data_IF_841428311096
#
_entry.id   IF_841428311096
#
_cell.length_a   1.000
_cell.length_b   1.000
_cell.length_c   1.000
_cell.angle_alpha   90.00
_cell.angle_beta   90.00
_cell.angle_gamma   90.00
#
_symmetry.space_group_name_H-M   'P 1'
#
loop_
_entity.id
_entity.type
_entity.pdbx_description
1 polymer ?
#
# COMPACT_ATOMS: atom_id res chain seq x y z
N UNK A 1 17.90 5.14 8.35
CA UNK A 1 17.31 3.72 7.64
C UNK A 1 16.05 3.61 8.91
N UNK A 2 15.20 4.10 9.55
CA UNK A 2 14.10 4.07 10.42
C UNK A 2 14.05 2.30 10.44
N UNK A 3 14.07 1.39 11.60
CA UNK A 3 14.04 0.22 11.89
C UNK A 3 12.13 0.62 11.56
N UNK A 4 11.89 -0.85 10.80
CA UNK A 4 10.29 -1.48 11.07
C UNK A 4 10.05 -1.87 12.68
N UNK A 5 9.56 -1.72 13.35
CA UNK A 5 8.67 -2.00 14.62
C UNK A 5 7.37 -2.82 14.41
N UNK A 6 7.01 -3.56 15.02
CA UNK A 6 6.13 -4.50 14.86
C UNK A 6 5.52 -4.42 16.95
N UNK A 7 4.48 -4.03 17.09
CA UNK A 7 3.88 -3.14 17.69
C UNK A 7 2.73 -4.36 18.46
N UNK A 8 2.64 -4.74 19.90
CA UNK A 8 1.68 -5.47 20.22
C UNK A 8 1.20 -4.96 21.64
N UNK A 9 0.02 -5.54 22.12
CA UNK A 9 -0.31 -5.38 23.45
C UNK A 9 1.16 -5.76 24.91
N UNK A 10 1.83 -6.39 24.34
CA UNK A 10 3.10 -6.13 25.07
C UNK A 10 4.24 -5.71 25.14
N UNK A 11 4.34 -4.96 24.17
CA UNK A 11 5.44 -3.59 23.87
C UNK A 11 5.70 -3.89 21.97
N UNK A 12 6.55 -3.30 21.88
CA UNK A 12 7.16 -3.40 20.46
C UNK A 12 8.80 -4.06 20.12
N UNK A 13 9.06 -4.53 19.20
CA UNK A 13 10.29 -5.02 18.37
C UNK A 13 10.65 -4.92 17.27
N UNK A 14 11.46 -5.04 17.18
CA UNK A 14 12.28 -4.32 15.83
C UNK A 14 12.28 -5.52 14.55
N UNK A 15 11.88 -5.20 13.69
CA UNK A 15 11.97 -5.83 12.98
C UNK A 15 13.07 -5.94 11.77
N UNK A 16 14.07 -7.10 11.39
CA UNK A 16 14.59 -7.37 10.22
C UNK A 16 14.40 -6.56 8.92
N UNK A 17 14.99 -6.46 8.06
CA UNK A 17 14.78 -5.77 6.81
C UNK A 17 13.30 -6.58 5.97
N UNK A 18 13.26 -7.65 6.13
CA UNK A 18 12.29 -8.75 4.96
C UNK A 18 11.15 -8.73 6.13
N UNK A 19 10.88 -8.59 7.36
CA UNK A 19 9.97 -9.38 8.17
C UNK A 19 8.84 -8.64 7.89
N UNK A 20 8.84 -7.08 7.78
CA UNK A 20 7.65 -5.95 7.45
C UNK A 20 7.33 -6.62 5.90
N UNK A 21 8.19 -6.56 4.84
CA UNK A 21 7.55 -6.93 3.59
C UNK A 21 6.58 -8.56 4.06
N UNK A 22 7.26 -9.05 4.27
CA UNK A 22 7.13 -10.69 4.66
C UNK A 22 5.40 -10.81 5.12
N UNK A 23 5.71 -9.83 6.03
CA UNK A 23 4.30 -10.06 7.20
C UNK A 23 3.36 -9.34 6.12
N UNK A 24 3.41 -7.90 5.39
CA UNK A 24 2.53 -7.47 4.71
C UNK A 24 1.64 -8.12 3.51
N UNK A 25 2.55 -9.06 3.35
CA UNK A 25 1.92 -10.04 1.93
C UNK A 25 1.19 -11.13 2.26
N UNK A 26 1.28 -12.01 3.85
CA UNK A 26 0.86 -12.73 4.19
C UNK A 26 -0.95 -12.62 4.28
N UNK A 27 -1.61 -11.13 5.06
CA UNK A 27 -3.21 -11.30 5.07
C UNK A 27 -3.93 -11.22 4.05
N UNK A 28 -3.50 -10.45 3.16
CA UNK A 28 -4.15 -10.39 1.67
C UNK A 28 -4.06 -11.96 1.06
N UNK A 29 -4.05 -13.24 1.27
CA UNK A 29 -3.45 -14.21 0.75
C UNK A 29 -4.26 -15.26 2.06
N UNK A 30 -5.39 -15.46 2.42
CA UNK A 30 -5.76 -16.61 3.32
C UNK A 30 -5.43 -18.37 3.08
N UNK A 31 -5.02 -18.58 1.84
CA UNK A 31 -4.82 -19.60 1.18
C UNK A 31 -3.08 -19.85 1.50
N UNK A 32 -2.40 -19.06 1.42
CA UNK A 32 -1.49 -18.67 1.88
C UNK A 32 -0.61 -18.87 0.38
N UNK A 33 0.82 -18.77 0.91
CA UNK A 33 2.05 -18.82 -0.34
C UNK A 33 2.86 -20.14 -0.13
N UNK A 34 2.94 -20.95 -1.04
CA UNK A 34 4.11 -21.57 -1.00
C UNK A 34 5.73 -20.93 -0.78
N UNK A 35 6.53 -22.25 -0.49
CA UNK A 35 7.73 -21.50 -0.51
C UNK A 35 8.43 -20.80 -1.38
N UNK A 36 8.49 -21.31 -2.78
CA UNK A 36 8.64 -20.50 -4.27
C UNK A 36 7.89 -19.83 -4.28
N UNK A 37 6.78 -19.53 -4.19
CA UNK A 37 6.05 -18.15 -4.19
C UNK A 37 5.61 -16.92 -3.33
N UNK A 38 6.28 -17.33 -1.93
CA UNK A 38 6.49 -16.20 -1.03
C UNK A 38 8.03 -15.93 -1.45
N UNK A 39 9.29 -16.64 -1.84
CA UNK A 39 10.49 -16.50 -2.28
C UNK A 39 10.67 -15.54 -3.32
N UNK A 40 9.60 -15.68 -4.47
CA UNK A 40 9.37 -14.36 -5.92
C UNK A 40 8.86 -13.05 -5.19
N UNK A 41 7.94 -13.63 -4.25
CA UNK A 41 7.01 -12.20 -3.85
C UNK A 41 7.94 -11.06 -2.90
N UNK A 42 9.13 -11.88 -1.97
CA UNK A 42 9.92 -11.33 -1.31
C UNK A 42 11.32 -10.78 -1.96
N UNK A 43 12.02 -11.74 -2.71
CA UNK A 43 13.24 -11.48 -3.35
C UNK A 43 12.97 -11.39 -4.68
N UNK A 44 12.19 -11.53 -5.58
CA UNK A 44 11.94 -11.66 -7.41
C UNK A 44 12.53 -12.80 -7.69
N UNK A 45 12.93 -13.83 -7.16
CA UNK A 45 13.56 -15.03 -7.17
C UNK A 45 12.55 -16.08 -6.32
N UNK A 46 11.84 -17.06 -7.31
CA UNK A 46 11.45 -18.15 -7.24
C UNK A 46 12.26 -19.14 -6.08
N UNK A 47 13.64 -18.82 -6.04
CA UNK A 47 14.89 -19.84 -5.87
C UNK A 47 15.93 -19.41 -4.69
N UNK A 48 15.26 -18.43 -3.95
CA UNK A 48 15.80 -17.65 -2.86
C UNK A 48 15.01 -18.39 -1.86
N UNK A 49 14.56 -19.50 -1.85
CA UNK A 49 13.79 -20.17 -0.87
C UNK A 49 14.81 -20.97 0.87
N UNK A 50 15.80 -20.74 -0.22
CA UNK A 50 17.12 -20.82 0.73
C UNK A 50 17.48 -19.50 2.13
N UNK A 51 17.23 -18.56 1.57
CA UNK A 51 17.69 -17.55 2.59
C UNK A 51 16.19 -17.01 3.43
N UNK A 52 15.17 -17.44 2.23
CA UNK A 52 13.69 -16.97 3.36
C UNK A 52 13.19 -17.95 4.10
N UNK A 53 13.63 -19.24 4.30
CA UNK A 53 13.35 -20.05 5.53
C UNK A 53 14.39 -19.33 6.97
N UNK A 54 15.25 -19.53 7.00
CA UNK A 54 16.17 -18.64 8.00
C UNK A 54 15.28 -17.07 8.37
N UNK A 55 15.04 -16.54 7.68
CA UNK A 55 14.32 -15.45 8.08
C UNK A 55 12.41 -15.61 8.43
N UNK A 56 12.03 -16.55 7.93
CA UNK A 56 10.64 -17.19 8.85
C UNK A 56 10.77 -17.53 9.75
N UNK A 57 11.85 -18.39 10.44
CA UNK A 57 12.13 -18.82 11.38
C UNK A 57 12.37 -17.43 12.43
N UNK A 58 12.89 -16.22 11.81
CA UNK A 58 13.34 -15.11 12.82
C UNK A 58 11.93 -14.16 12.69
N UNK A 59 11.36 -14.33 11.87
CA UNK A 59 9.73 -13.45 11.89
C UNK A 59 9.37 -14.58 12.20
N UNK A 60 9.04 -15.96 13.19
CA UNK A 60 7.93 -16.19 13.76
C UNK A 60 8.54 -16.05 15.29
N UNK A 61 9.83 -16.07 15.62
CA UNK A 61 10.16 -15.85 17.27
C UNK A 61 9.93 -14.20 17.46
N UNK A 62 9.79 -13.41 16.51
CA UNK A 62 9.88 -11.80 17.23
C UNK A 62 7.76 -11.89 17.05
N UNK A 63 6.92 -12.54 16.00
CA UNK A 63 5.68 -12.82 16.39
C UNK A 63 5.08 -13.29 17.21
N UNK A 64 5.72 -14.34 17.91
CA UNK A 64 5.14 -15.00 19.04
C UNK A 64 5.89 -14.72 20.16
N UNK A 65 6.76 -13.53 20.45
CA UNK A 65 7.31 -13.28 21.57
C UNK A 65 6.02 -12.01 21.98
N UNK A 66 5.22 -11.49 20.82
CA UNK A 66 3.96 -9.98 20.66
C UNK A 66 2.86 -10.82 21.27
N UNK A 67 2.70 -12.18 19.94
CA UNK A 67 0.94 -12.65 19.87
C UNK A 67 1.40 -14.07 19.38
N UNK A 68 1.32 -15.42 20.66
CA UNK A 68 1.49 -16.38 20.01
C UNK A 68 0.39 -17.12 19.58
N UNK A 69 -0.84 -16.26 19.13
CA UNK A 69 -1.84 -16.65 18.11
C UNK A 69 -1.68 -16.45 17.14
N UNK A 70 -0.80 -15.30 16.57
CA UNK A 70 -0.97 -15.13 15.19
C UNK A 70 0.73 -15.40 14.61
N UNK A 71 1.89 -16.69 15.06
CA UNK A 71 2.54 -16.83 14.58
C UNK A 71 2.36 -17.72 13.42
N UNK A 72 3.11 -16.89 12.37
CA UNK A 72 2.93 -17.91 10.42
C UNK A 72 2.86 -19.39 10.40
N UNK A 73 1.91 -19.75 10.21
CA UNK A 73 1.87 -21.19 9.86
C UNK A 73 3.16 -21.77 8.96
N UNK A 74 3.12 -22.82 8.59
CA UNK A 74 3.91 -23.27 6.70
C UNK A 74 3.16 -24.21 6.51
N UNK A 75 3.81 -24.42 5.41
CA UNK A 75 3.12 -25.46 3.50
C UNK A 75 1.31 -25.08 3.87
N UNK A 76 0.64 -24.18 3.33
CA UNK A 76 1.48 -23.02 2.85
C UNK A 76 1.90 -21.96 4.07
N UNK A 77 2.66 -21.12 4.47
CA UNK A 77 2.88 -19.53 4.69
C UNK A 77 1.58 -18.86 4.81
N UNK A 78 0.93 -18.79 5.84
CA UNK A 78 -0.10 -17.73 6.15
C UNK A 78 -0.52 -17.65 7.44
N UNK A 79 -0.94 -16.25 8.20
CA UNK A 79 -1.66 -16.28 9.56
C UNK A 79 -2.25 -16.87 9.87
N UNK A 80 -2.75 -17.63 11.09
CA UNK A 80 -3.68 -18.02 11.41
C UNK A 80 -4.94 -17.81 11.53
N UNK A 81 -5.01 -16.24 11.81
CA UNK A 81 -5.97 -16.04 11.66
C UNK A 81 -6.27 -14.14 10.56
N UNK A 82 -7.40 -14.19 10.45
CA UNK A 82 -7.41 -12.72 9.52
C UNK A 82 -6.60 -11.29 10.00
N UNK A 83 -5.43 -10.93 10.10
CA UNK A 83 -5.07 -9.34 10.25
C UNK A 83 -5.77 -8.43 9.41
N UNK A 84 -5.84 -7.31 9.66
CA UNK A 84 -6.41 -6.24 8.82
C UNK A 84 -5.02 -5.28 8.97
N UNK A 85 -5.05 -5.04 7.27
CA UNK A 85 -3.54 -3.76 7.25
C UNK A 85 -4.44 -2.22 6.57
N UNK A 86 -3.47 -1.40 7.23
CA UNK A 86 -3.63 -0.03 6.69
C UNK A 86 -4.55 0.08 5.20
N UNK A 87 -4.35 -0.86 4.17
CA UNK A 87 -4.50 -0.67 3.00
C UNK A 87 -5.57 -1.21 2.92
N UNK A 88 -6.09 -1.94 3.79
CA UNK A 88 -7.49 -3.22 3.22
C UNK A 88 -8.81 -1.72 4.04
N UNK A 89 -7.75 -1.05 5.28
CA UNK A 89 -9.16 0.35 5.57
C UNK A 89 -8.92 0.96 4.20
N UNK A 90 -8.20 1.95 3.85
CA UNK A 90 -8.35 2.31 2.32
C UNK A 90 -9.22 1.85 1.74
N UNK A 91 -8.81 0.70 1.10
CA UNK A 91 -10.13 -0.27 0.23
C UNK A 91 -11.26 -0.55 0.94
N UNK A 92 -11.39 -0.43 1.91
CA UNK A 92 -12.28 -0.53 2.50
C UNK A 92 -13.74 0.51 2.33
N UNK A 93 -12.63 1.82 2.91
CA UNK A 93 -13.20 3.22 2.59
C UNK A 93 -13.86 3.68 0.74
N UNK A 94 -12.84 3.08 0.31
CA UNK A 94 -13.11 3.23 -1.10
C UNK A 94 -14.73 2.50 -1.66
N UNK A 95 -14.89 1.47 -1.19
CA UNK A 95 -15.36 -0.07 -1.32
C UNK A 95 -17.33 0.34 -0.75
N UNK A 96 -17.13 1.57 -0.18
CA UNK A 96 -18.29 2.53 0.72
C UNK A 96 -18.60 3.73 0.26
N UNK A 97 -17.78 3.93 -0.88
CA UNK A 97 -17.87 5.25 -1.39
C UNK A 97 -17.30 6.69 -0.55
N UNK A 98 -16.54 6.33 0.51
CA UNK A 98 -16.33 7.02 1.66
C UNK A 98 -14.67 7.87 0.70
N UNK A 99 -15.00 8.46 0.09
CA UNK A 99 -13.53 8.39 -1.04
C UNK A 99 -13.24 10.07 -0.37
N UNK A 100 -13.59 10.87 0.07
CA UNK A 100 -12.99 12.01 0.78
C UNK A 100 -12.14 11.25 2.38
N UNK A 101 -13.02 10.54 2.72
CA UNK A 101 -11.97 9.95 3.70
C UNK A 101 -10.84 9.10 3.34
N UNK A 102 -10.81 8.02 2.72
CA UNK A 102 -9.63 7.02 1.78
C UNK A 102 -8.68 8.65 1.35
N UNK A 103 -8.93 9.80 1.13
CA UNK A 103 -8.18 10.52 0.21
C UNK A 103 -7.02 11.32 1.54
N UNK A 104 -8.03 11.16 2.56
CA UNK A 104 -7.48 11.51 4.07
C UNK A 104 -6.22 10.50 4.60
N UNK A 105 -6.86 9.68 4.30
CA UNK A 105 -6.29 8.75 5.29
C UNK A 105 -4.74 7.66 4.69
N UNK A 106 -4.93 8.14 3.29
CA UNK A 106 -3.47 7.61 2.23
C UNK A 106 -2.73 8.74 2.50
N UNK A 107 -1.89 8.71 3.70
CA UNK A 107 -0.93 9.19 4.68
C UNK A 107 0.61 9.15 3.46
N UNK A 108 0.65 8.31 3.22
CA UNK A 108 2.04 7.62 1.98
C UNK A 108 1.74 6.32 1.57
N UNK A 109 2.54 5.70 0.86
CA UNK A 109 2.68 4.44 0.27
C UNK A 109 3.20 3.63 1.24
N UNK A 110 2.91 2.43 1.69
CA UNK A 110 3.04 1.94 3.00
C UNK A 110 4.22 0.83 2.51
N UNK A 111 5.59 0.71 3.39
CA UNK A 111 6.58 0.56 3.62
C UNK A 111 7.52 1.10 2.18
N UNK A 112 7.27 2.53 2.11
CA UNK A 112 7.63 3.35 1.22
C UNK A 112 8.98 3.02 0.66
N UNK A 113 9.92 2.60 1.74
CA UNK A 113 11.26 2.15 0.81
C UNK A 113 11.41 0.38 0.21
N UNK A 114 10.74 -0.16 0.77
CA UNK A 114 10.15 -1.46 0.32
C UNK A 114 10.61 -1.30 -1.60
N UNK A 115 11.26 -2.79 -1.75
CA UNK A 115 11.76 -3.03 -3.12
C UNK A 115 10.83 -4.64 -3.41
N UNK A 116 10.57 -5.03 -2.81
CA UNK A 116 10.08 -6.38 -2.57
C UNK A 116 8.74 -6.05 -3.58
N UNK A 117 8.80 -7.35 -4.88
CA UNK A 117 7.64 -7.14 -5.99
C UNK A 117 6.44 -7.35 -5.49
N UNK A 118 6.25 -8.66 -4.69
CA UNK A 118 5.00 -8.54 -3.98
C UNK A 118 4.77 -7.13 -3.30
N UNK A 119 5.10 -6.46 -2.44
CA UNK A 119 4.67 -5.22 -1.75
C UNK A 119 4.71 -3.68 -2.60
N UNK A 120 5.57 -3.95 -3.81
CA UNK A 120 5.23 -3.03 -5.05
C UNK A 120 4.12 -3.40 -5.84
N UNK A 121 3.75 -4.28 -5.94
CA UNK A 121 2.61 -4.91 -6.44
C UNK A 121 1.21 -4.84 -5.19
N UNK A 122 1.55 -4.96 -4.78
CA UNK A 122 0.04 -4.40 -3.31
C UNK A 122 -0.07 -3.35 -3.10
N UNK A 123 1.19 -2.27 -3.00
CA UNK A 123 1.02 -0.76 -3.22
C UNK A 123 0.07 -0.06 -4.48
N UNK A 124 1.05 -1.00 -5.58
CA UNK A 124 -0.07 -0.17 -7.15
C UNK A 124 -0.74 -0.47 -7.48
N UNK A 125 -1.67 -2.15 -6.87
CA UNK A 125 -2.96 -2.13 -6.67
C UNK A 125 -4.44 -1.21 -5.89
N UNK A 126 -3.27 -1.04 -4.84
CA UNK A 126 -4.32 -0.20 -3.77
C UNK A 126 -4.42 1.33 -4.28
N UNK A 127 -3.07 1.74 -4.74
CA UNK A 127 -3.41 3.15 -5.58
C UNK A 127 -3.87 2.92 -6.49
N UNK A 128 -4.24 2.28 -7.28
CA UNK A 128 -5.50 2.35 -8.32
C UNK A 128 -6.57 1.83 -8.55
N UNK A 129 -7.35 1.21 -7.21
CA UNK A 129 -8.13 1.45 -6.52
C UNK A 129 -8.61 2.94 -6.08
N UNK A 130 -7.80 3.39 -5.23
CA UNK A 130 -8.04 4.39 -4.62
C UNK A 130 -8.21 5.44 -5.88
N UNK A 131 -7.30 5.65 -6.95
CA UNK A 131 -7.46 6.27 -8.19
C UNK A 131 -8.37 6.65 -8.95
N UNK A 132 -9.24 4.94 -9.22
CA UNK A 132 -9.76 4.88 -9.83
C UNK A 132 -11.62 5.15 -8.93
N UNK A 133 -11.34 4.79 -7.44
CA UNK A 133 -12.47 5.26 -7.08
C UNK A 133 -12.98 7.30 -6.84
N UNK A 134 -11.67 7.64 -6.58
CA UNK A 134 -11.29 9.21 -6.84
C UNK A 134 -12.15 9.77 -8.36
N UNK A 135 -11.64 9.33 -9.60
CA UNK A 135 -11.88 9.49 -10.66
C UNK A 135 -13.44 9.13 -11.26
N UNK A 136 -13.38 7.83 -10.47
CA UNK A 136 -15.32 7.88 -10.91
C UNK A 136 -16.49 8.39 -10.09
N UNK A 137 -16.17 8.16 -8.49
CA UNK A 137 -17.34 8.78 -7.71
C UNK A 137 -16.73 10.01 -7.14
N UNK A 138 -15.22 10.55 -7.05
CA UNK A 138 -15.14 11.53 -6.12
C UNK A 138 -16.23 12.94 -6.35
N UNK A 139 -16.27 13.66 -5.51
CA UNK A 139 -16.32 15.02 -5.79
C UNK A 139 -15.20 15.81 -5.97
N UNK A 140 -15.82 17.28 -6.56
CA UNK A 140 -14.38 17.92 -6.88
C UNK A 140 -13.60 18.60 -5.79
N UNK A 141 -13.83 18.70 -4.47
CA UNK A 141 -13.05 18.45 -3.21
C UNK A 141 -12.35 17.52 -3.49
N UNK A 142 -12.69 15.85 -3.44
CA UNK A 142 -12.28 14.61 -3.24
C UNK A 142 -10.87 14.60 -4.06
N UNK A 143 -11.40 15.03 -5.66
CA UNK A 143 -10.22 15.37 -6.67
C UNK A 143 -9.30 16.14 -6.22
N UNK A 144 -9.30 17.39 -5.95
CA UNK A 144 -8.28 18.18 -5.84
C UNK A 144 -7.68 17.79 -4.26
N UNK A 145 -8.00 17.37 -3.25
CA UNK A 145 -7.43 16.59 -2.30
C UNK A 145 -6.42 15.81 -2.61
N UNK A 146 -6.58 14.53 -3.58
CA UNK A 146 -6.07 13.44 -4.11
C UNK A 146 -5.03 14.38 -5.02
N UNK A 147 -5.37 15.64 -6.05
CA UNK A 147 -4.16 15.45 -6.68
C UNK A 147 -3.17 16.82 -6.05
N UNK A 148 -3.52 17.46 -4.66
CA UNK A 148 -2.72 17.60 -3.55
C UNK A 148 -1.89 16.35 -2.97
N UNK A 149 -2.31 14.94 -3.14
CA UNK A 149 -1.17 13.92 -2.27
C UNK A 149 -0.27 13.55 -3.04
N UNK A 150 0.75 12.92 -2.71
CA UNK A 150 1.65 13.03 -3.04
C UNK A 150 1.89 11.58 -4.60
N UNK A 151 0.70 11.22 -4.41
CA UNK A 151 0.27 9.61 -5.59
C UNK A 151 -0.47 10.46 -6.37
N UNK A 152 -1.13 11.58 -5.97
CA UNK A 152 -2.17 11.84 -6.99
C UNK A 152 -1.43 13.36 -7.92
N UNK A 153 -0.44 14.40 -7.49
CA UNK A 153 0.18 15.69 -7.60
C UNK A 153 0.41 15.35 -9.15
N UNK A 154 0.88 14.45 -9.81
CA UNK A 154 1.42 14.38 -11.23
C UNK A 154 0.77 13.27 -12.03
N UNK A 155 -0.28 12.57 -11.67
CA UNK A 155 -1.44 12.12 -12.26
C UNK A 155 -2.27 13.07 -13.50
N UNK A 156 -1.84 13.07 -14.69
CA UNK A 156 -2.29 13.28 -15.25
C UNK A 156 -3.67 13.09 -16.03
N UNK A 157 -4.35 12.32 -15.31
CA UNK A 157 -5.56 11.91 -16.23
C UNK A 157 -6.87 12.41 -14.84
N UNK A 158 -6.12 12.63 -13.69
CA UNK A 158 -6.80 13.58 -12.39
C UNK A 158 -6.80 14.55 -12.44
N UNK A 159 -5.53 15.70 -12.98
CA UNK A 159 -5.71 16.83 -13.23
C UNK A 159 -6.52 17.41 -14.34
N UNK A 160 -6.63 16.80 -15.48
CA UNK A 160 -7.47 16.70 -16.37
C UNK A 160 -8.96 16.54 -16.18
N UNK A 161 -9.14 15.97 -15.52
CA UNK A 161 -10.70 15.49 -15.00
C UNK A 161 -11.54 16.45 -14.01
N UNK A 162 -10.10 17.15 -13.12
CA UNK A 162 -10.41 17.78 -12.07
C UNK A 162 -10.92 19.36 -12.58
N UNK A 163 -10.14 19.73 -14.09
CA UNK A 163 -10.22 20.50 -15.06
C UNK A 163 -11.41 20.38 -15.67
N UNK A 164 -12.06 19.03 -16.21
CA UNK A 164 -13.11 19.11 -16.86
C UNK A 164 -14.58 19.68 -15.68
N UNK A 165 -14.40 19.25 -14.46
CA UNK A 165 -15.17 19.25 -13.59
C UNK A 165 -15.37 20.79 -13.20
N UNK A 166 -14.36 21.60 -12.90
CA UNK A 166 -14.70 22.54 -12.49
C UNK A 166 -15.11 23.81 -13.57
N UNK A 167 -15.97 24.52 -13.04
CA UNK A 167 -16.67 25.79 -13.88
C UNK A 167 -15.68 26.67 -14.16
N UNK A 168 -16.08 27.20 -15.94
CA UNK A 168 -14.91 28.19 -16.75
C UNK A 168 -14.86 28.78 -16.30
N UNK A 169 -15.26 29.56 -15.04
CA UNK A 169 -14.80 30.92 -14.13
C UNK A 169 -13.71 30.52 -12.84
N UNK A 170 -13.53 29.15 -12.92
CA UNK A 170 -12.88 28.83 -11.89
C UNK A 170 -11.80 29.33 -11.31
N UNK A 171 -10.46 30.09 -10.80
CA UNK A 171 -9.25 30.89 -10.53
C UNK A 171 -8.65 29.49 -10.42
N UNK A 172 -8.77 28.41 -10.23
CA UNK A 172 -8.41 27.29 -9.82
C UNK A 172 -7.75 26.65 -11.02
N UNK A 173 -8.57 26.62 -12.56
CA UNK A 173 -7.88 26.38 -13.77
C UNK A 173 -6.70 26.62 -13.99
N UNK A 174 -6.47 28.31 -13.59
CA UNK A 174 -5.20 29.20 -14.19
C UNK A 174 -3.71 28.13 -13.66
N UNK A 175 -4.03 27.75 -12.54
CA UNK A 175 -3.30 26.97 -11.89
C UNK A 175 -3.28 25.41 -12.09
N UNK A 176 -4.35 24.73 -12.79
CA UNK A 176 -4.29 23.48 -13.31
C UNK A 176 -3.80 23.45 -14.55
N UNK A 177 -3.79 24.42 -15.44
CA UNK A 177 -3.68 23.92 -16.09
C UNK A 177 -2.11 24.43 -16.90
N UNK A 178 -1.46 25.31 -16.28
CA UNK A 178 0.24 25.75 -16.15
C UNK A 178 0.92 24.32 -15.56
N UNK A 179 0.26 23.79 -14.31
CA UNK A 179 0.88 22.50 -13.61
C UNK A 179 0.69 21.30 -14.72
N UNK A 180 -0.27 21.38 -15.84
CA UNK A 180 -0.66 19.99 -16.92
C UNK A 180 0.46 20.76 -17.63
N UNK A 181 0.77 21.62 -18.02
CA UNK A 181 2.14 22.36 -19.32
C UNK A 181 3.16 21.76 -18.85
N UNK A 182 4.02 22.19 -17.46
CA UNK A 182 4.94 21.93 -16.99
C UNK A 182 5.37 20.18 -16.58
N UNK A 183 4.03 19.33 -16.63
CA UNK A 183 4.13 18.13 -16.55
C UNK A 183 4.48 17.65 -18.50
N UNK A 184 3.57 18.16 -18.94
CA UNK A 184 4.21 17.85 -20.36
C UNK A 184 5.40 18.23 -20.94
N UNK A 185 5.78 19.01 -20.68
CA UNK A 185 7.66 19.13 -20.87
C UNK A 185 8.56 18.95 -20.10
N UNK A 186 7.80 17.82 -19.28
CA UNK A 186 8.91 17.05 -18.48
C UNK A 186 8.95 15.61 -19.13
N UNK A 187 8.02 15.25 -19.98
CA UNK A 187 8.42 13.90 -20.01
C UNK A 187 9.00 13.61 -21.50
#
# INVERSE_FOLDING_TARGET
>A
RAAAVLTGGAGGSALGARHPETLALLPPRPAGYTAHELADAVYGDVDAVSPLRPEMVRLRHVVEALDPTLVPLSRPYRLPRPVTLDLDTLVGLVDRGAHRAAVRAGTGPALPSSTAPGVVALRAEVAATVRDAVLTGGSIDTLMAYAESTAGRDDVRVLLELLRRLPPASPRRTHLVAHLEALENRA
#
